data_IF_840569506710
#
_entry.id   IF_840569506710
#
_cell.length_a   1.000
_cell.length_b   1.000
_cell.length_c   1.000
_cell.angle_alpha   90.00
_cell.angle_beta   90.00
_cell.angle_gamma   90.00
#
_symmetry.space_group_name_H-M   'P 1'
#
loop_
_entity.id
_entity.type
_entity.pdbx_description
1 polymer ?
#
# COMPACT_ATOMS: atom_id res chain seq x y z
N UNK A 1 -7.36 27.40 -22.41
CA UNK A 1 -7.20 26.78 -21.07
C UNK A 1 -6.12 26.78 -20.55
N UNK A 2 -6.06 27.28 -19.06
CA UNK A 2 -5.40 27.80 -18.47
C UNK A 2 -4.55 26.46 -17.55
N UNK A 3 -4.09 25.97 -17.93
CA UNK A 3 -3.46 24.76 -17.65
C UNK A 3 -2.03 24.92 -15.99
N UNK A 4 -2.30 24.28 -15.00
CA UNK A 4 -1.93 24.85 -13.90
C UNK A 4 -0.30 24.20 -14.00
N UNK A 5 0.25 24.63 -14.12
CA UNK A 5 2.07 24.21 -14.13
C UNK A 5 2.16 23.01 -13.43
N UNK A 6 2.97 21.86 -13.82
CA UNK A 6 3.36 20.89 -13.46
C UNK A 6 4.90 21.33 -12.38
N UNK A 7 5.75 20.56 -11.28
CA UNK A 7 6.48 20.46 -10.73
C UNK A 7 7.34 20.07 -10.73
N UNK A 8 8.63 20.50 -11.52
CA UNK A 8 9.64 19.45 -11.46
C UNK A 8 10.85 19.75 -10.94
N UNK A 9 11.95 18.06 -10.43
CA UNK A 9 13.08 18.48 -9.66
C UNK A 9 13.98 17.81 -10.60
N UNK A 10 15.50 18.44 -10.72
CA UNK A 10 16.39 17.88 -11.34
C UNK A 10 16.72 16.05 -11.06
N UNK A 11 16.75 15.37 -12.30
CA UNK A 11 17.09 13.90 -11.84
C UNK A 11 18.14 13.83 -10.42
N UNK A 12 18.96 14.02 -10.58
CA UNK A 12 20.12 13.88 -10.14
C UNK A 12 20.06 14.41 -8.63
N UNK A 13 19.11 15.19 -8.55
CA UNK A 13 18.63 16.15 -7.36
C UNK A 13 17.53 14.71 -6.48
N UNK A 14 16.75 14.17 -7.38
CA UNK A 14 16.06 13.31 -6.64
C UNK A 14 17.05 12.03 -6.40
N UNK A 15 17.82 11.61 -7.24
CA UNK A 15 18.64 10.24 -6.88
C UNK A 15 19.39 10.38 -5.59
N UNK A 16 19.87 11.95 -5.47
CA UNK A 16 20.46 12.31 -4.38
C UNK A 16 20.07 12.34 -2.82
N UNK A 17 18.37 12.60 -3.06
CA UNK A 17 17.47 12.79 -2.58
C UNK A 17 17.24 10.83 -1.91
N UNK A 18 17.43 9.81 -2.58
CA UNK A 18 17.23 8.76 -2.62
C UNK A 18 15.91 7.82 -3.22
N UNK A 19 15.24 8.65 -3.86
CA UNK A 19 14.25 8.50 -5.14
C UNK A 19 14.79 7.18 -6.22
N UNK A 20 14.17 6.88 -6.78
CA UNK A 20 14.48 5.47 -7.80
C UNK A 20 13.80 6.57 -9.06
N UNK A 21 14.45 6.81 -10.00
CA UNK A 21 14.08 7.38 -11.26
C UNK A 21 13.37 6.27 -12.25
N UNK A 22 11.71 6.54 -12.88
CA UNK A 22 11.12 5.81 -13.48
C UNK A 22 10.87 6.88 -14.93
N UNK A 23 11.10 5.90 -16.31
CA UNK A 23 10.14 6.43 -17.22
C UNK A 23 8.81 6.23 -17.30
N UNK A 24 7.92 7.32 -18.33
CA UNK A 24 6.79 7.31 -18.14
C UNK A 24 6.16 5.70 -18.62
N UNK A 25 6.96 4.73 -19.44
CA UNK A 25 6.69 3.28 -19.40
C UNK A 25 7.08 2.11 -18.60
N UNK A 26 7.25 2.62 -17.70
CA UNK A 26 7.82 2.07 -16.43
C UNK A 26 9.20 0.97 -16.04
N UNK A 27 10.58 1.32 -16.97
CA UNK A 27 11.39 1.30 -16.94
C UNK A 27 12.19 2.05 -15.90
N UNK A 28 13.37 1.38 -15.31
CA UNK A 28 14.01 2.18 -14.17
C UNK A 28 14.68 2.93 -15.00
N UNK A 29 15.34 4.16 -14.65
CA UNK A 29 16.90 4.92 -14.84
C UNK A 29 17.71 5.07 -14.31
N UNK A 30 18.89 4.63 -14.38
CA UNK A 30 20.63 4.47 -14.10
C UNK A 30 20.38 5.60 -13.47
N UNK A 31 21.06 5.86 -12.19
CA UNK A 31 21.38 6.69 -11.18
C UNK A 31 22.75 7.82 -12.17
N UNK A 32 23.24 6.80 -13.11
CA UNK A 32 24.63 7.56 -13.85
C UNK A 32 24.30 8.88 -14.79
N UNK A 33 22.61 8.22 -15.47
CA UNK A 33 21.80 9.16 -16.30
C UNK A 33 20.99 9.86 -15.43
N UNK A 34 20.99 9.85 -14.26
CA UNK A 34 20.27 11.08 -13.83
C UNK A 34 20.08 12.69 -14.50
N UNK A 35 21.43 13.11 -14.41
CA UNK A 35 21.61 14.42 -14.72
C UNK A 35 21.08 14.92 -16.43
N UNK A 36 20.29 13.94 -17.05
CA UNK A 36 19.64 14.05 -18.12
C UNK A 36 18.29 14.34 -18.12
N UNK A 37 17.83 13.97 -17.19
CA UNK A 37 16.54 13.96 -17.17
C UNK A 37 15.62 15.29 -15.83
N UNK A 38 14.33 15.40 -16.17
CA UNK A 38 13.69 15.89 -14.96
C UNK A 38 12.84 14.97 -14.54
N UNK A 39 12.28 14.81 -13.02
CA UNK A 39 11.41 14.02 -12.76
C UNK A 39 10.04 14.96 -12.07
N UNK A 40 9.11 15.02 -12.59
CA UNK A 40 7.82 15.29 -12.78
C UNK A 40 7.12 14.77 -11.08
N UNK A 41 7.42 15.63 -10.17
CA UNK A 41 6.91 16.03 -8.65
C UNK A 41 5.23 15.93 -8.34
N UNK A 42 4.98 16.84 -9.30
CA UNK A 42 3.39 16.80 -9.68
C UNK A 42 3.05 17.47 -10.84
N UNK A 43 1.57 16.70 -10.88
CA UNK A 43 1.22 16.84 -12.51
C UNK A 43 1.61 15.57 -13.25
N UNK A 44 1.91 14.84 -12.94
CA UNK A 44 2.58 13.65 -13.17
C UNK A 44 0.98 13.04 -14.55
N UNK A 45 0.09 12.90 -13.99
CA UNK A 45 -1.38 12.58 -14.58
C UNK A 45 -1.47 13.64 -16.21
N UNK A 46 -1.41 14.94 -15.61
CA UNK A 46 -1.47 15.34 -16.43
C UNK A 46 -0.42 15.40 -17.66
N UNK A 47 0.63 15.73 -17.17
CA UNK A 47 1.71 15.13 -18.52
C UNK A 47 1.36 13.78 -19.12
N UNK A 48 0.50 12.60 -18.59
CA UNK A 48 0.54 11.39 -19.02
C UNK A 48 -0.25 11.99 -19.95
N UNK A 49 -1.55 12.31 -19.49
CA UNK A 49 -3.26 12.65 -20.51
C UNK A 49 -2.04 13.35 -21.61
N UNK A 50 -1.30 14.33 -21.55
CA UNK A 50 -1.29 15.08 -22.72
C UNK A 50 -0.24 14.54 -23.96
N UNK A 51 0.40 13.89 -23.30
CA UNK A 51 1.19 12.88 -24.01
C UNK A 51 0.32 12.11 -24.92
N UNK A 52 -0.36 11.30 -24.05
CA UNK A 52 -1.17 10.25 -24.81
C UNK A 52 -2.06 11.15 -25.65
N UNK A 53 -2.76 11.66 -25.65
CA UNK A 53 -3.68 13.18 -26.28
C UNK A 53 -2.53 13.66 -27.78
N UNK A 54 -1.13 14.05 -26.95
CA UNK A 54 -0.33 14.30 -28.95
C UNK A 54 0.01 12.77 -29.40
N UNK A 55 0.64 11.39 -28.97
CA UNK A 55 0.43 10.10 -29.38
C UNK A 55 -0.61 9.79 -30.13
N UNK A 56 -2.05 9.97 -29.60
CA UNK A 56 -3.37 9.80 -30.48
C UNK A 56 -3.95 10.71 -31.73
N UNK A 57 -3.06 11.86 -31.51
CA UNK A 57 -3.27 12.67 -32.81
C UNK A 57 -2.61 12.53 -33.73
N UNK A 58 -1.03 12.21 -33.37
CA UNK A 58 -0.10 11.80 -34.66
C UNK A 58 -0.58 10.85 -35.24
N UNK A 59 -1.43 9.08 -34.64
CA UNK A 59 -1.52 8.42 -35.52
C UNK A 59 -2.87 9.09 -35.84
N UNK A 60 -3.38 9.23 -35.79
CA UNK A 60 -4.57 9.93 -37.15
C UNK A 60 -4.24 10.53 -37.98
N UNK A 61 -3.23 11.68 -37.52
CA UNK A 61 -3.01 12.72 -38.70
C UNK A 61 -3.94 14.08 -38.36
N UNK A 62 -3.87 14.35 -37.37
CA UNK A 62 -4.93 14.95 -36.63
C UNK A 62 -4.13 15.91 -35.93
N UNK A 63 -4.46 17.27 -35.58
CA UNK A 63 -4.21 18.18 -34.95
C UNK A 63 -4.09 17.66 -33.48
N UNK A 64 -3.36 18.04 -32.73
CA UNK A 64 -3.38 17.74 -31.34
C UNK A 64 -4.32 18.69 -30.65
N UNK A 65 -5.06 18.37 -29.15
CA UNK A 65 -5.47 19.01 -28.33
C UNK A 65 -4.62 19.87 -27.87
N UNK A 66 -3.50 19.28 -27.33
CA UNK A 66 -2.39 19.95 -26.94
C UNK A 66 -1.04 20.00 -27.49
N UNK A 67 -0.47 21.23 -27.65
CA UNK A 67 0.78 21.00 -28.28
C UNK A 67 1.58 21.41 -26.81
N UNK A 68 3.64 20.62 -26.98
CA UNK A 68 4.74 20.87 -26.22
C UNK A 68 4.50 22.31 -25.78
N UNK A 69 3.95 23.24 -26.56
CA UNK A 69 4.28 24.72 -25.73
C UNK A 69 3.10 25.23 -25.58
N UNK A 70 2.20 24.40 -24.61
CA UNK A 70 1.16 24.86 -23.85
C UNK A 70 1.36 23.78 -22.30
N UNK A 71 2.34 22.75 -22.70
CA UNK A 71 2.65 22.47 -21.38
C UNK A 71 3.79 22.99 -20.56
N UNK A 72 2.94 23.77 -19.09
CA UNK A 72 3.93 24.55 -18.32
C UNK A 72 4.72 23.70 -17.37
N UNK A 73 5.91 24.23 -16.80
CA UNK A 73 7.01 23.51 -15.80
C UNK A 73 7.47 24.22 -15.00
N UNK A 74 7.19 24.30 -13.76
CA UNK A 74 8.06 24.98 -12.81
C UNK A 74 9.19 23.83 -12.23
N UNK A 75 10.14 24.81 -12.40
CA UNK A 75 11.33 23.69 -11.56
C UNK A 75 11.93 24.36 -10.24
N UNK A 76 11.56 23.29 -9.27
CA UNK A 76 12.26 23.57 -8.03
C UNK A 76 13.25 23.98 -7.72
N UNK A 77 13.19 24.93 -7.03
CA UNK A 77 14.65 25.83 -6.56
C UNK A 77 14.50 26.10 -4.89
N UNK A 78 13.68 25.47 -4.41
CA UNK A 78 13.34 25.63 -2.95
C UNK A 78 14.12 24.95 -1.68
N UNK A 79 15.20 24.16 -2.82
CA UNK A 79 16.15 23.13 -1.42
C UNK A 79 15.65 22.31 -1.25
N UNK A 80 14.28 22.38 -1.11
CA UNK A 80 13.94 21.24 0.32
C UNK A 80 14.08 19.94 -0.81
N UNK A 81 14.15 18.45 -0.01
CA UNK A 81 14.11 17.37 -0.37
C UNK A 81 12.79 16.96 -0.68
N UNK A 82 13.41 15.93 -2.24
CA UNK A 82 12.81 15.83 -3.48
C UNK A 82 11.25 14.26 -2.82
N UNK A 83 11.31 14.06 -1.78
CA UNK A 83 10.10 13.33 -1.06
C UNK A 83 9.67 14.36 -0.18
N UNK A 84 9.96 14.90 0.54
CA UNK A 84 9.19 16.27 1.00
C UNK A 84 8.13 16.59 -0.04
N UNK A 85 8.84 17.21 -0.78
CA UNK A 85 7.91 17.77 -2.31
C UNK A 85 7.13 16.97 -2.70
N UNK A 86 7.28 15.42 -2.99
CA UNK A 86 6.06 14.70 -2.89
C UNK A 86 5.14 14.59 -2.02
N UNK A 87 5.54 14.72 -0.98
CA UNK A 87 4.78 14.72 -0.11
C UNK A 87 3.62 15.55 0.04
N UNK A 88 3.79 16.83 -0.10
CA UNK A 88 3.14 17.79 0.25
C UNK A 88 2.68 17.80 -0.94
N UNK A 89 3.06 18.27 -2.17
CA UNK A 89 1.86 18.26 -3.67
C UNK A 89 1.20 17.07 -3.71
N UNK A 90 1.16 15.68 -2.97
CA UNK A 90 0.30 14.92 -3.05
C UNK A 90 -0.76 15.01 -1.85
N UNK A 91 -0.49 15.65 -1.04
CA UNK A 91 -1.49 15.96 0.27
C UNK A 91 -1.97 16.71 0.01
N UNK A 92 -1.81 18.00 -0.74
CA UNK A 92 -2.62 18.61 -0.76
C UNK A 92 -3.45 19.18 -1.90
N UNK A 93 -2.84 18.35 -3.39
CA UNK A 93 -3.36 18.44 -4.59
C UNK A 93 -4.67 17.14 -5.11
N UNK A 94 -3.86 16.08 -4.55
CA UNK A 94 -5.13 14.97 -4.43
C UNK A 94 -5.26 14.06 -3.46
N UNK A 95 -6.92 13.55 -3.14
CA UNK A 95 -6.97 12.59 -2.35
C UNK A 95 -6.27 11.20 -2.01
N UNK A 96 -5.35 10.71 -2.49
CA UNK A 96 -4.80 9.69 -2.79
C UNK A 96 -5.38 8.91 -1.89
N UNK A 97 -5.39 8.02 -2.41
CA UNK A 97 -6.11 6.62 -1.91
C UNK A 97 -5.09 5.82 -1.05
N UNK A 98 -5.82 5.13 -0.21
CA UNK A 98 -4.75 4.12 0.48
C UNK A 98 -3.61 3.39 -0.37
N UNK A 99 -4.12 3.35 -1.74
CA UNK A 99 -3.26 2.14 -2.54
C UNK A 99 -2.03 3.37 -3.04
N UNK A 100 -1.92 4.33 -3.57
CA UNK A 100 -1.26 5.61 -3.88
C UNK A 100 -0.23 5.45 -2.76
N UNK A 101 -0.66 6.10 -1.35
CA UNK A 101 0.15 5.97 -0.51
C UNK A 101 1.11 4.88 -0.24
N UNK A 102 0.46 3.70 -0.22
CA UNK A 102 0.73 1.83 -0.20
C UNK A 102 2.01 2.08 -1.11
N UNK A 103 1.72 2.15 -2.26
CA UNK A 103 2.99 2.52 -3.65
C UNK A 103 4.19 3.19 -3.68
N UNK A 104 3.75 4.96 -3.35
CA UNK A 104 4.42 5.64 -3.08
C UNK A 104 5.49 5.24 -2.09
N UNK A 105 5.26 4.79 -0.52
CA UNK A 105 5.65 4.16 0.17
C UNK A 105 6.93 3.37 0.02
N UNK A 106 6.63 2.08 -0.94
CA UNK A 106 7.23 1.52 -1.19
C UNK A 106 8.68 1.93 -2.14
N UNK A 107 8.52 2.40 -3.28
CA UNK A 107 9.00 3.04 -4.17
C UNK A 107 10.30 4.24 -3.02
N UNK A 108 9.89 4.63 -1.77
CA UNK A 108 10.59 5.43 -1.28
C UNK A 108 11.70 4.51 -0.26
N UNK A 109 11.26 3.42 -0.12
CA UNK A 109 11.23 2.56 1.14
C UNK A 109 11.37 1.00 0.46
N UNK A 110 12.25 0.81 -1.02
CA UNK A 110 12.25 -0.51 -1.56
C UNK A 110 12.65 -1.91 -0.54
N UNK A 111 13.97 -1.32 0.23
CA UNK A 111 14.22 -2.57 1.37
C UNK A 111 13.27 -2.57 3.06
N UNK A 112 12.00 -1.92 2.83
CA UNK A 112 11.49 -2.21 4.33
C UNK A 112 10.71 -2.97 3.84
N UNK A 113 10.36 -4.72 4.95
CA UNK A 113 9.60 -5.54 4.57
C UNK A 113 8.54 -5.75 4.97
N UNK A 114 7.74 -4.66 6.18
CA UNK A 114 6.61 -4.03 6.66
C UNK A 114 5.97 -3.20 5.65
N UNK A 115 6.77 -1.85 4.93
CA UNK A 115 5.86 -1.54 3.76
C UNK A 115 6.05 -2.14 2.61
N UNK A 116 6.53 -3.00 2.05
CA UNK A 116 6.46 -3.69 1.34
C UNK A 116 4.78 -5.00 1.47
N UNK A 117 4.74 -5.52 2.75
CA UNK A 117 4.23 -6.35 3.40
C UNK A 117 2.44 -5.26 3.14
N UNK A 118 2.60 -4.38 3.50
CA UNK A 118 1.28 -2.80 3.65
C UNK A 118 0.55 -3.39 2.39
N UNK A 119 1.47 -2.41 1.45
CA UNK A 119 1.64 -2.29 -0.24
C UNK A 119 0.74 -3.70 -0.99
N UNK A 120 1.53 -5.12 -0.63
CA UNK A 120 1.24 -6.28 -1.13
C UNK A 120 -0.20 -6.63 -1.06
N UNK A 121 -0.94 -5.94 0.53
CA UNK A 121 -2.22 -6.61 0.92
C UNK A 121 -3.41 -5.22 0.41
N UNK A 122 -3.10 -4.06 1.01
CA UNK A 122 -3.46 -2.90 0.23
C UNK A 122 -4.17 -3.08 -1.31
N UNK A 123 -2.95 -3.29 -2.17
CA UNK A 123 -3.18 -3.42 -3.54
C UNK A 123 -4.05 -5.01 -3.82
N UNK A 124 -4.22 -5.80 -2.72
CA UNK A 124 -5.34 -6.84 -2.93
C UNK A 124 -6.60 -6.74 -2.41
N UNK A 125 -6.94 -4.88 -2.65
CA UNK A 125 -7.67 -4.27 -1.86
C UNK A 125 -8.59 -4.66 -0.45
N UNK A 126 -7.39 -5.19 0.55
CA UNK A 126 -7.96 -4.98 1.98
C UNK A 126 -7.87 -3.84 2.49
N UNK A 127 -8.55 -3.70 3.61
CA UNK A 127 -8.96 -1.61 4.06
C UNK A 127 -7.38 -1.98 4.95
N UNK A 128 -6.88 -0.57 4.77
CA UNK A 128 -5.39 -0.35 5.71
C UNK A 128 -6.11 -1.01 7.31
N UNK A 129 -7.70 -0.63 7.54
CA UNK A 129 -7.52 -0.70 9.13
C UNK A 129 -7.91 -2.24 9.31
N UNK A 130 -8.13 -3.13 8.54
CA UNK A 130 -8.19 -4.49 8.81
C UNK A 130 -6.21 -5.10 8.53
N UNK A 131 -5.63 -4.07 8.00
CA UNK A 131 -3.91 -4.96 8.18
C UNK A 131 -3.41 -4.23 9.29
N UNK A 132 -3.91 -3.26 9.60
CA UNK A 132 -3.42 -2.84 10.86
C UNK A 132 -4.14 -3.87 12.30
N UNK A 133 -5.29 -4.51 12.16
CA UNK A 133 -5.50 -5.73 12.97
C UNK A 133 -4.53 -6.78 13.44
N UNK A 134 -4.41 -7.00 11.94
CA UNK A 134 -3.55 -8.41 11.52
C UNK A 134 -2.18 -7.76 12.05
N UNK A 135 -1.53 -6.59 12.20
CA UNK A 135 -0.34 -6.07 12.59
C UNK A 135 -0.04 -5.75 13.75
N UNK A 136 -1.05 -5.44 14.24
CA UNK A 136 -1.07 -4.67 15.49
C UNK A 136 -2.05 -4.71 16.71
N UNK A 137 -3.27 -5.49 16.09
CA UNK A 137 -4.37 -5.86 17.07
C UNK A 137 -5.22 -5.00 17.49
N UNK A 138 -5.18 -4.11 16.62
CA UNK A 138 -5.83 -2.67 16.52
C UNK A 138 -6.16 -2.13 15.30
N UNK A 139 -7.50 -1.71 15.02
CA UNK A 139 -8.07 -1.19 13.52
C UNK A 139 -7.26 0.51 13.35
N UNK A 140 -6.32 1.41 14.40
CA UNK A 140 -6.33 2.51 14.18
C UNK A 140 -4.81 3.00 14.63
N UNK A 141 -3.87 1.73 14.67
CA UNK A 141 -2.41 1.43 14.82
C UNK A 141 -1.81 1.91 13.19
N UNK A 142 -2.26 1.60 12.58
CA UNK A 142 -2.05 2.05 11.09
C UNK A 142 -3.21 2.67 10.16
N UNK A 143 -2.38 3.52 9.61
CA UNK A 143 -3.76 4.85 9.13
C UNK A 143 -2.86 5.32 7.73
N UNK A 144 -4.08 5.94 6.59
CA UNK A 144 -2.75 6.27 5.80
C UNK A 144 -2.03 7.39 6.07
N UNK A 145 -2.79 8.24 7.33
CA UNK A 145 -1.20 9.69 7.85
C UNK A 145 -0.05 8.66 7.95
N UNK A 146 -0.13 7.52 8.28
CA UNK A 146 1.44 6.88 8.68
C UNK A 146 2.25 6.85 7.12
N UNK A 147 0.82 6.04 6.19
CA UNK A 147 1.74 5.97 5.23
C UNK A 147 2.02 6.75 4.47
N UNK A 148 1.29 8.18 4.39
CA UNK A 148 1.24 9.38 4.08
C UNK A 148 2.81 9.95 4.56
N UNK A 149 2.64 10.35 5.99
CA UNK A 149 4.37 10.58 6.83
C UNK A 149 5.43 9.78 6.42
N UNK A 150 5.34 8.43 6.12
CA UNK A 150 6.73 7.56 5.53
C UNK A 150 7.00 7.85 4.51
N UNK A 151 6.17 8.55 3.20
CA UNK A 151 6.81 9.36 1.87
C UNK A 151 7.73 10.26 2.32
N UNK A 152 7.58 11.57 3.44
CA UNK A 152 8.68 12.21 3.74
C UNK A 152 9.66 12.18 4.57
N UNK A 153 9.44 11.06 5.63
CA UNK A 153 10.22 10.53 6.58
C UNK A 153 11.37 9.52 6.12
N UNK A 154 11.22 9.03 4.79
CA UNK A 154 11.43 7.65 4.74
C UNK A 154 11.31 6.28 5.60
N UNK A 155 10.43 6.40 6.34
CA UNK A 155 10.18 5.20 7.76
C UNK A 155 8.66 5.56 7.87
N UNK A 156 8.42 4.09 8.33
CA UNK A 156 6.63 3.94 9.09
C UNK A 156 7.25 4.12 10.70
N UNK A 157 7.02 5.46 10.75
CA UNK A 157 6.76 5.70 12.27
C UNK A 157 5.70 4.98 13.28
N UNK A 158 5.61 3.90 13.65
CA UNK A 158 4.33 3.90 14.40
C UNK A 158 4.93 3.32 15.90
N UNK A 159 4.91 3.67 16.62
CA UNK A 159 5.31 3.29 18.35
C UNK A 159 5.18 1.94 18.51
N UNK A 160 3.96 1.14 17.83
CA UNK A 160 3.48 -0.14 18.51
C UNK A 160 4.62 -1.25 17.67
N UNK A 161 5.22 -2.17 18.38
CA UNK A 161 5.75 -3.41 17.26
C UNK A 161 4.79 -4.13 16.35
N UNK A 162 5.25 -4.38 15.32
CA UNK A 162 4.49 -4.96 14.12
C UNK A 162 4.69 -6.50 14.55
N UNK A 163 3.31 -7.11 14.23
CA UNK A 163 3.39 -8.57 14.43
C UNK A 163 3.81 -9.22 12.93
N UNK A 164 4.82 -8.70 12.23
CA UNK A 164 5.28 -9.11 10.43
C UNK A 164 5.01 -10.21 10.27
N UNK A 165 5.69 -11.38 11.21
CA UNK A 165 6.21 -12.40 11.12
C UNK A 165 5.27 -13.39 11.29
N UNK A 166 4.34 -13.17 12.13
CA UNK A 166 2.74 -13.85 12.06
C UNK A 166 2.22 -13.51 11.41
N UNK A 167 2.09 -12.10 10.77
CA UNK A 167 1.05 -12.18 9.39
C UNK A 167 1.16 -12.42 7.96
N UNK A 168 2.66 -12.23 8.24
CA UNK A 168 3.37 -13.46 6.73
C UNK A 168 2.80 -14.75 6.88
N UNK A 169 2.79 -15.24 8.44
CA UNK A 169 2.18 -16.80 8.34
C UNK A 169 1.07 -16.73 7.90
N UNK A 170 0.43 -16.40 8.77
CA UNK A 170 -1.31 -16.32 8.31
C UNK A 170 -2.14 -16.04 7.40
N UNK A 171 -2.09 -15.11 6.75
CA UNK A 171 -2.90 -13.70 6.15
C UNK A 171 -2.76 -15.21 3.95
N UNK A 172 -1.50 -15.67 3.82
CA UNK A 172 -1.13 -16.46 2.58
C UNK A 172 -2.72 -18.03 2.91
N UNK A 173 -2.43 -18.43 4.13
CA UNK A 173 -3.62 -19.49 4.84
C UNK A 173 -4.82 -19.40 4.69
N UNK A 174 -4.99 -17.76 4.98
CA UNK A 174 -6.57 -17.50 5.15
C UNK A 174 -7.06 -16.98 3.60
N UNK A 175 -6.12 -16.61 2.74
CA UNK A 175 -6.16 -16.03 1.51
C UNK A 175 -6.99 -17.94 0.56
N UNK A 176 -6.44 -18.59 1.28
CA UNK A 176 -6.46 -20.15 0.87
C UNK A 176 -7.93 -20.72 0.97
N UNK A 177 -8.08 -20.73 2.67
CA UNK A 177 -9.03 -21.21 3.45
C UNK A 177 -10.17 -20.65 3.07
N UNK A 178 -10.32 -18.81 3.09
CA UNK A 178 -11.67 -18.57 3.30
C UNK A 178 -11.77 -17.63 1.82
N UNK A 179 -13.35 -16.84 1.27
CA UNK A 179 -13.44 -16.14 0.36
C UNK A 179 -12.77 -14.84 0.53
N UNK A 180 -12.55 -14.20 -0.24
CA UNK A 180 -12.02 -13.01 0.01
C UNK A 180 -13.12 -11.78 0.86
N UNK A 181 -14.13 -12.15 0.51
CA UNK A 181 -15.43 -11.46 1.19
C UNK A 181 -15.29 -11.27 2.34
N UNK A 182 -14.67 -12.25 3.34
CA UNK A 182 -14.14 -12.72 4.40
C UNK A 182 -12.97 -12.37 5.22
N UNK A 183 -11.76 -13.04 4.28
CA UNK A 183 -10.68 -12.66 5.54
C UNK A 183 -10.40 -11.14 5.04
N UNK A 184 -11.01 -10.47 4.13
CA UNK A 184 -10.33 -9.20 4.27
C UNK A 184 -11.02 -7.97 5.03
N UNK A 185 -11.72 -9.12 5.98
CA UNK A 185 -12.43 -8.12 6.68
C UNK A 185 -11.73 -7.70 8.25
N UNK A 186 -12.64 -6.85 8.56
CA UNK A 186 -12.61 -6.77 10.75
C UNK A 186 -13.00 -8.04 11.06
N UNK A 187 -13.60 -8.71 10.94
CA UNK A 187 -15.20 -9.97 11.33
C UNK A 187 -13.90 -10.85 11.65
N UNK A 188 -13.16 -11.16 10.13
CA UNK A 188 -12.03 -12.62 10.40
C UNK A 188 -10.78 -11.98 10.91
N UNK A 189 -10.43 -10.85 11.05
CA UNK A 189 -9.00 -10.39 11.90
C UNK A 189 -9.18 -10.17 13.16
N UNK A 190 -10.28 -9.51 13.68
CA UNK A 190 -10.99 -9.78 15.25
C UNK A 190 -11.15 -10.78 15.49
N UNK A 191 -11.36 -11.96 14.97
CA UNK A 191 -11.56 -13.51 15.14
C UNK A 191 -10.48 -14.12 15.81
N UNK A 192 -9.04 -13.62 14.75
CA UNK A 192 -7.73 -14.16 15.03
C UNK A 192 -7.19 -13.18 16.12
N UNK A 193 -7.46 -12.41 16.20
CA UNK A 193 -6.79 -11.76 17.72
C UNK A 193 -7.53 -12.37 18.83
N UNK A 194 -8.41 -12.42 18.92
CA UNK A 194 -9.62 -13.02 20.39
C UNK A 194 -8.93 -14.38 20.29
N UNK A 195 -8.48 -15.29 19.06
CA UNK A 195 -8.09 -16.38 19.23
C UNK A 195 -6.68 -16.54 19.72
N UNK A 196 -5.55 -15.65 19.57
CA UNK A 196 -4.51 -14.65 19.99
C UNK A 196 -4.55 -14.87 21.52
N UNK A 197 -5.99 -14.16 22.31
CA UNK A 197 -5.58 -13.96 23.65
C UNK A 197 -6.23 -14.85 24.83
N UNK A 198 -7.33 -16.19 23.64
CA UNK A 198 -7.84 -17.04 24.57
C UNK A 198 -6.89 -17.71 26.11
N UNK A 199 -5.27 -17.70 26.43
CA UNK A 199 -4.79 -18.21 27.15
C UNK A 199 -3.92 -17.42 27.66
N UNK A 200 -4.36 -15.68 27.52
CA UNK A 200 -3.53 -14.86 28.00
C UNK A 200 -1.98 -14.74 27.88
N UNK A 201 -1.17 -16.01 27.08
CA UNK A 201 -0.38 -15.71 26.09
C UNK A 201 -0.74 -15.57 25.05
N UNK A 202 0.47 -14.70 24.23
CA UNK A 202 0.32 -14.22 23.19
C UNK A 202 1.40 -15.49 22.37
N UNK A 203 1.05 -16.46 22.24
CA UNK A 203 1.29 -17.35 21.57
C UNK A 203 0.74 -17.81 20.04
N UNK A 204 1.48 -16.72 19.17
CA UNK A 204 0.81 -17.17 17.83
C UNK A 204 1.50 -18.46 17.14
N UNK A 205 2.41 -18.76 17.58
CA UNK A 205 2.59 -20.28 17.04
C UNK A 205 1.61 -21.29 17.08
N UNK A 206 0.45 -21.39 18.33
CA UNK A 206 -0.12 -22.16 18.16
C UNK A 206 -1.45 -21.74 17.12
N UNK A 207 -1.68 -20.28 17.29
CA UNK A 207 -2.70 -20.14 16.07
C UNK A 207 -2.56 -20.21 14.90
N UNK A 208 -0.78 -20.48 14.40
CA UNK A 208 -0.37 -20.28 13.60
C UNK A 208 -0.69 -21.77 13.14
N UNK A 209 -0.24 -22.79 13.91
CA UNK A 209 -0.13 -24.19 13.63
C UNK A 209 -1.55 -24.41 13.53
N UNK A 210 -2.59 -24.22 14.50
CA UNK A 210 -4.35 -24.48 14.34
C UNK A 210 -4.41 -24.15 13.14
N UNK A 211 -4.24 -22.61 12.04
CA UNK A 211 -4.79 -22.49 10.85
C UNK A 211 -4.16 -23.19 9.58
N UNK A 212 -2.92 -23.72 9.68
CA UNK A 212 -1.88 -24.84 8.93
C UNK A 212 -2.95 -26.40 8.79
N UNK A 213 -3.37 -26.77 9.99
CA UNK A 213 -4.27 -27.88 10.24
C UNK A 213 -5.23 -27.77 9.61
N UNK A 214 -5.99 -26.55 9.69
CA UNK A 214 -7.51 -26.34 9.22
C UNK A 214 -7.99 -26.75 8.08
N UNK A 215 -8.51 -27.79 7.82
CA UNK A 215 -8.97 -28.41 6.23
C UNK A 215 -10.71 -27.33 5.63
N UNK A 216 -10.48 -27.25 4.14
CA UNK A 216 -11.81 -26.43 3.80
C UNK A 216 -12.80 -26.95 3.86
N UNK A 217 -13.20 -28.01 4.22
CA UNK A 217 -14.61 -28.17 4.77
C UNK A 217 -14.96 -27.69 5.93
N UNK A 218 -13.82 -27.29 6.91
CA UNK A 218 -14.17 -27.23 8.48
C UNK A 218 -14.27 -25.50 7.98
N UNK A 219 -14.28 -25.21 7.59
CA UNK A 219 -14.82 -23.25 7.61
C UNK A 219 -15.53 -23.01 6.12
N UNK A 220 -16.22 -24.16 5.11
CA UNK A 220 -17.16 -23.93 4.84
C UNK A 220 -18.41 -23.11 4.97
N UNK A 221 -18.85 -23.49 6.31
CA UNK A 221 -19.93 -22.88 6.74
C UNK A 221 -19.80 -21.07 6.76
N UNK A 222 -18.48 -21.13 7.38
CA UNK A 222 -18.33 -19.22 7.74
C UNK A 222 -17.97 -18.50 6.24
N UNK A 223 -17.97 -19.36 4.82
CA UNK A 223 -18.02 -18.61 3.93
C UNK A 223 -19.51 -18.04 3.38
N UNK A 224 -20.41 -19.24 4.34
CA UNK A 224 -22.22 -18.60 3.79
C UNK A 224 -22.63 -17.45 4.71
N UNK A 225 -21.71 -17.20 5.74
CA UNK A 225 -22.09 -16.30 6.85
C UNK A 225 -21.53 -15.16 6.66
N UNK A 226 -22.11 -14.08 7.50
CA UNK A 226 -21.90 -12.39 7.39
C UNK A 226 -21.76 -11.89 8.29
N UNK A 227 -20.46 -10.79 8.64
CA UNK A 227 -20.70 -10.14 9.64
C UNK A 227 -20.07 -10.67 10.92
N UNK A 228 -21.15 -10.53 12.07
CA UNK A 228 -20.71 -11.02 13.16
C UNK A 228 -20.76 -12.70 13.75
N UNK A 229 -21.58 -13.07 12.73
CA UNK A 229 -22.31 -14.57 12.78
C UNK A 229 -20.70 -15.56 11.83
N UNK A 230 -20.34 -14.49 11.07
CA UNK A 230 -19.14 -15.23 10.63
C UNK A 230 -17.73 -15.45 11.73
N UNK A 231 -17.47 -13.99 12.05
CA UNK A 231 -16.42 -14.04 12.86
C UNK A 231 -16.61 -15.04 14.05
N UNK A 232 -17.79 -14.85 15.00
CA UNK A 232 -17.65 -16.08 15.87
C UNK A 232 -18.49 -17.42 15.51
N UNK A 233 -18.75 -17.89 14.61
CA UNK A 233 -18.47 -18.74 14.39
C UNK A 233 -16.97 -19.57 13.67
N UNK A 234 -16.26 -18.34 13.20
CA UNK A 234 -14.66 -18.69 12.56
C UNK A 234 -13.76 -18.62 14.18
N UNK A 235 -14.08 -18.45 15.03
CA UNK A 235 -13.70 -18.16 16.58
C UNK A 235 -13.91 -19.18 17.24
N UNK A 236 -15.15 -19.86 16.95
CA UNK A 236 -15.49 -21.02 17.60
C UNK A 236 -14.42 -22.45 17.01
N UNK A 237 -14.34 -22.35 15.94
CA UNK A 237 -13.93 -23.45 14.99
C UNK A 237 -11.86 -22.93 15.43
N UNK A 238 -11.74 -21.98 15.71
CA UNK A 238 -10.18 -21.95 16.20
C UNK A 238 -9.96 -22.50 17.82
N UNK A 239 -11.03 -22.23 18.35
CA UNK A 239 -11.07 -22.04 19.99
C UNK A 239 -10.87 -23.89 20.09
N UNK A 240 -11.92 -24.12 20.02
CA UNK A 240 -11.94 -26.19 19.56
C UNK A 240 -10.86 -26.34 19.40
N UNK A 241 -10.17 -26.17 18.35
CA UNK A 241 -8.95 -26.83 17.81
C UNK A 241 -7.49 -26.13 18.55
N UNK A 242 -7.51 -25.03 18.99
CA UNK A 242 -6.64 -24.61 19.97
C UNK A 242 -6.65 -25.88 21.40
N UNK A 243 -8.32 -25.55 21.72
CA UNK A 243 -8.28 -26.38 22.93
C UNK A 243 -7.92 -27.89 22.90
N UNK A 244 -7.83 -28.53 21.76
CA UNK A 244 -7.65 -29.70 21.28
C UNK A 244 -6.35 -30.05 21.24
N UNK A 245 -5.74 -28.80 20.89
CA UNK A 245 -4.24 -28.91 20.89
C UNK A 245 -3.48 -29.09 22.42
N UNK A 246 -3.81 -28.23 22.73
CA UNK A 246 -3.54 -28.30 24.49
C UNK A 246 -3.28 -29.09 25.11
#
# INVERSE_FOLDING_TARGET
MNLVPMLLVEGKKAVEDGCKLMSPNGEEIPNNAADSYYVVVDGQHRYTAATELMKDAEKKDEEPAITDEQLYFYLDYSGRNTKELLSITNIESAKWAATDYAKGAVLLNPADELIQFINKYVQKKMPISVISIYLYGKKDTLTNKHLAASLSSGSLDIKSEARLAFAKAILPRLQRLLPSSFYRTRYCADAINDALNLKGTQNSQVVIDVLKKLEDGEVEEVGNLKGEEAQSKFFEILKDKINSAA
#
